data_IF_287569956487
#
_entry.id   IF_287569956487
#
_cell.length_a   1.000
_cell.length_b   1.000
_cell.length_c   1.000
_cell.angle_alpha   90.00
_cell.angle_beta   90.00
_cell.angle_gamma   90.00
#
_symmetry.space_group_name_H-M   'P 1'
#
loop_
_entity.id
_entity.type
_entity.pdbx_description
1 polymer ?
#
# COMPACT_ATOMS: atom_id res chain seq x y z
N UNK A 1 15.82 11.08 11.70
CA UNK A 1 14.53 11.43 12.54
C UNK A 1 14.43 10.10 13.24
N UNK A 2 14.50 10.28 14.48
CA UNK A 2 13.66 9.22 15.59
C UNK A 2 13.15 8.18 15.37
N UNK A 3 13.05 6.95 15.46
CA UNK A 3 12.21 5.85 15.39
C UNK A 3 10.92 5.94 15.35
N UNK A 4 10.25 6.91 16.70
CA UNK A 4 9.11 6.97 16.69
C UNK A 4 8.45 8.26 16.36
N UNK A 5 9.11 9.47 15.79
CA UNK A 5 8.91 10.17 14.91
C UNK A 5 8.47 9.74 13.21
N UNK A 6 9.36 8.71 13.09
CA UNK A 6 9.25 8.11 11.88
C UNK A 6 7.83 7.61 11.81
N UNK A 7 8.02 6.48 12.68
CA UNK A 7 6.36 5.92 12.57
C UNK A 7 4.92 6.51 12.57
N UNK A 8 5.27 7.67 13.73
CA UNK A 8 4.28 8.58 13.89
C UNK A 8 3.97 8.85 11.79
N UNK A 9 5.17 9.51 11.76
CA UNK A 9 4.63 10.69 10.18
C UNK A 9 3.92 9.34 8.93
N UNK A 10 4.54 8.03 9.04
CA UNK A 10 3.84 6.78 8.27
C UNK A 10 2.68 6.76 8.84
N UNK A 11 2.33 6.57 9.73
CA UNK A 11 0.93 6.72 10.24
C UNK A 11 -0.02 7.33 9.94
N UNK A 12 0.51 8.73 10.09
CA UNK A 12 -0.60 9.68 9.95
C UNK A 12 -0.88 10.10 8.07
N UNK A 13 0.59 10.07 7.72
CA UNK A 13 0.30 10.24 6.35
C UNK A 13 -0.57 9.25 5.46
N UNK A 14 -0.30 7.60 6.15
CA UNK A 14 -1.11 6.52 5.54
C UNK A 14 -2.47 7.18 6.01
N UNK A 15 -2.96 7.29 6.88
CA UNK A 15 -4.61 7.67 7.63
C UNK A 15 -4.92 8.92 6.93
N UNK A 16 -4.20 10.21 6.78
CA UNK A 16 -4.87 11.21 5.94
C UNK A 16 -4.95 10.93 4.25
N UNK A 17 -4.18 9.84 3.86
CA UNK A 17 -4.18 9.47 2.42
C UNK A 17 -5.42 8.80 2.30
N UNK A 18 -6.00 7.94 2.99
CA UNK A 18 -7.28 7.31 2.94
C UNK A 18 -8.33 7.80 3.11
N UNK A 19 -8.44 9.10 3.67
CA UNK A 19 -9.41 10.38 4.31
C UNK A 19 -9.72 11.00 3.53
N UNK A 20 -8.47 11.63 2.60
CA UNK A 20 -8.95 12.69 1.36
C UNK A 20 -8.57 12.07 0.09
N UNK A 21 -8.21 11.03 -0.28
CA UNK A 21 -8.17 10.21 -1.57
C UNK A 21 -8.78 9.72 -1.66
N UNK A 22 -10.23 9.53 -2.08
CA UNK A 22 -11.38 8.14 -2.21
C UNK A 22 -10.63 7.37 -3.21
N UNK A 23 -10.80 6.08 -2.94
CA UNK A 23 -10.88 5.31 -4.24
C UNK A 23 -11.58 5.55 -5.25
N UNK A 24 -10.83 5.37 -6.21
CA UNK A 24 -12.23 5.97 -7.37
C UNK A 24 -11.45 5.29 -8.59
N UNK A 25 -12.55 4.25 -9.17
CA UNK A 25 -12.59 4.07 -10.92
C UNK A 25 -12.83 4.67 -11.92
N UNK A 26 -13.57 5.80 -11.76
CA UNK A 26 -14.33 6.69 -12.86
C UNK A 26 -13.14 6.82 -14.09
N UNK A 27 -11.84 6.81 -14.11
CA UNK A 27 -11.16 7.10 -15.06
C UNK A 27 -10.62 5.31 -16.14
N UNK A 28 -10.69 4.32 -15.66
CA UNK A 28 -11.24 3.33 -16.33
C UNK A 28 -12.65 3.14 -17.49
N UNK A 29 -13.92 3.46 -16.36
CA UNK A 29 -15.01 3.47 -17.19
C UNK A 29 -15.20 4.61 -18.13
N UNK A 30 -15.01 5.76 -17.71
CA UNK A 30 -15.23 7.01 -18.67
C UNK A 30 -14.21 7.84 -19.11
N UNK A 31 -13.26 7.33 -19.17
CA UNK A 31 -11.64 7.81 -19.81
C UNK A 31 -11.89 6.96 -21.20
N UNK A 32 -11.88 8.07 -22.46
CA UNK A 32 -11.88 7.75 -23.95
C UNK A 32 -10.91 6.62 -24.28
N UNK A 33 -9.43 6.95 -23.58
CA UNK A 33 -8.52 6.05 -23.75
C UNK A 33 -8.26 5.20 -22.52
N UNK A 34 -8.77 4.54 -21.52
CA UNK A 34 -8.38 3.86 -20.60
C UNK A 34 -7.37 3.10 -20.10
N UNK A 35 -6.80 4.53 -20.20
CA UNK A 35 -5.32 4.60 -19.74
C UNK A 35 -4.70 5.31 -18.45
N UNK A 36 -4.38 4.20 -17.63
CA UNK A 36 -4.23 4.94 -16.10
C UNK A 36 -2.62 5.02 -16.05
N UNK A 37 -2.34 6.72 -15.91
CA UNK A 37 -0.88 7.23 -16.15
C UNK A 37 -0.44 6.72 -14.86
N UNK A 38 1.06 6.24 -13.84
CA UNK A 38 1.35 6.58 -12.82
C UNK A 38 2.99 7.07 -13.14
N UNK A 39 3.08 7.81 -13.86
CA UNK A 39 4.14 8.81 -13.89
C UNK A 39 4.00 9.84 -12.71
N UNK A 40 4.66 10.04 -12.15
CA UNK A 40 4.54 11.00 -10.61
C UNK A 40 3.83 12.02 -10.87
N UNK A 41 4.24 12.96 -11.69
CA UNK A 41 3.63 14.34 -12.18
C UNK A 41 2.01 14.24 -12.50
N UNK A 42 1.43 13.13 -13.02
CA UNK A 42 0.33 12.61 -13.34
C UNK A 42 -0.33 12.37 -12.01
N UNK A 43 -0.58 11.53 -11.27
CA UNK A 43 -1.49 11.54 -9.68
C UNK A 43 -0.90 12.62 -9.25
N UNK A 44 -0.29 13.48 -9.22
CA UNK A 44 0.02 14.79 -8.57
C UNK A 44 -0.66 15.57 -8.91
N UNK A 45 -0.70 15.81 -10.08
CA UNK A 45 -1.70 16.65 -10.76
C UNK A 45 -3.34 16.64 -10.92
N UNK A 46 -3.62 15.58 -11.13
CA UNK A 46 -4.90 14.43 -10.76
C UNK A 46 -5.39 14.82 -8.65
N UNK A 47 -4.48 13.97 -8.21
CA UNK A 47 -5.19 14.39 -6.47
C UNK A 47 -4.67 15.51 -6.24
N UNK A 48 -3.83 16.53 -6.35
CA UNK A 48 -3.78 18.14 -5.55
C UNK A 48 -4.19 18.96 -6.56
N UNK A 49 -3.95 19.33 -7.77
CA UNK A 49 -3.63 20.65 -8.22
C UNK A 49 -5.11 20.56 -9.12
N UNK A 50 -5.77 19.58 -9.58
CA UNK A 50 -6.80 20.25 -10.84
C UNK A 50 -8.06 19.51 -10.11
N UNK A 51 -8.27 18.40 -9.61
CA UNK A 51 -9.63 17.61 -9.54
C UNK A 51 -10.03 17.13 -8.23
N UNK A 52 -9.49 16.98 -7.24
CA UNK A 52 -9.57 16.23 -6.10
C UNK A 52 -10.20 14.97 -6.33
N UNK A 53 -9.75 14.47 -7.16
CA UNK A 53 -10.12 12.80 -7.91
C UNK A 53 -9.32 11.74 -6.96
N UNK A 54 -10.21 10.84 -6.66
CA UNK A 54 -9.59 9.81 -6.42
C UNK A 54 -8.61 9.31 -7.72
N UNK A 55 -8.19 8.17 -7.30
CA UNK A 55 -7.35 7.17 -8.09
C UNK A 55 -7.50 5.75 -8.18
N UNK A 56 -7.09 4.98 -9.09
CA UNK A 56 -7.04 3.57 -8.92
C UNK A 56 -5.96 3.36 -7.60
N UNK A 57 -5.77 1.78 -7.69
CA UNK A 57 -4.87 1.75 -6.67
C UNK A 57 -3.61 1.74 -7.17
N UNK A 58 -3.43 1.79 -8.06
CA UNK A 58 -1.96 1.86 -8.91
C UNK A 58 -1.57 3.64 -8.53
N UNK A 59 -2.07 4.50 -9.11
CA UNK A 59 -1.78 5.90 -8.98
C UNK A 59 -1.92 6.52 -7.81
N UNK A 60 -2.72 6.00 -6.57
CA UNK A 60 -2.68 6.07 -5.42
C UNK A 60 -1.59 5.48 -4.31
N UNK A 61 -1.05 3.95 -5.05
CA UNK A 61 0.22 3.89 -3.99
C UNK A 61 1.59 4.37 -4.81
N UNK A 62 1.47 4.85 -6.17
CA UNK A 62 2.86 5.76 -6.99
C UNK A 62 2.49 6.52 -5.83
N UNK A 63 1.62 7.77 -6.04
CA UNK A 63 1.90 8.80 -5.42
C UNK A 63 2.30 8.97 -4.34
N UNK A 64 1.86 7.74 -3.05
CA UNK A 64 1.97 7.67 -2.08
C UNK A 64 3.42 7.31 -2.05
N UNK A 65 4.40 6.48 -2.58
CA UNK A 65 5.80 5.78 -3.12
C UNK A 65 6.65 8.03 -3.25
N UNK A 66 6.09 8.32 -4.25
CA UNK A 66 6.73 9.85 -4.64
C UNK A 66 7.04 10.65 -3.56
N UNK A 67 5.87 10.35 -2.49
CA UNK A 67 5.65 11.45 -1.25
C UNK A 67 6.67 11.00 0.05
N UNK A 68 6.74 9.23 -0.02
CA UNK A 68 7.43 8.66 0.61
C UNK A 68 8.95 9.05 0.71
N UNK A 69 8.97 9.08 -0.81
CA UNK A 69 10.32 9.12 -1.11
C UNK A 69 11.37 10.80 -1.29
N UNK A 70 10.42 11.27 -1.29
CA UNK A 70 10.36 13.53 -0.78
C UNK A 70 10.92 13.32 0.44
N UNK A 71 10.23 12.74 1.33
CA UNK A 71 10.39 12.58 2.80
C UNK A 71 11.58 11.98 3.35
N UNK A 72 12.39 11.40 2.05
CA UNK A 72 14.01 10.71 2.42
C UNK A 72 13.32 9.30 3.03
N UNK A 73 12.60 8.46 2.73
CA UNK A 73 12.56 7.53 3.52
C UNK A 73 13.01 6.14 2.29
N UNK A 74 13.23 5.30 2.33
CA UNK A 74 13.22 4.51 1.04
C UNK A 74 12.13 3.27 0.59
N UNK A 75 10.94 3.60 0.16
CA UNK A 75 9.76 2.97 -0.06
C UNK A 75 10.26 1.72 -1.50
N UNK A 76 10.05 1.16 -1.36
CA UNK A 76 9.70 -0.25 -2.29
C UNK A 76 8.48 -0.41 -2.56
N UNK A 77 7.68 -0.38 -4.22
CA UNK A 77 6.91 -0.89 -4.22
C UNK A 77 7.11 -2.17 -5.19
N UNK A 78 5.63 -3.07 -3.95
CA UNK A 78 5.42 -4.43 -4.28
C UNK A 78 4.23 -4.82 -4.49
N UNK A 79 4.51 -5.61 -5.70
CA UNK A 79 3.07 -6.32 -6.63
C UNK A 79 2.55 -7.35 -5.71
N UNK A 80 1.35 -7.36 -5.81
CA UNK A 80 1.01 -7.66 -4.87
C UNK A 80 -0.38 -8.82 -5.56
N UNK A 81 -0.55 -10.31 -5.22
CA UNK A 81 -2.02 -10.91 -6.22
C UNK A 81 -2.86 -11.39 -4.99
N UNK A 82 -3.96 -10.52 -5.87
CA UNK A 82 -5.39 -10.60 -5.30
C UNK A 82 -6.33 -12.08 -5.98
N UNK A 83 -6.40 -12.85 -5.42
CA UNK A 83 -7.26 -13.75 -6.31
C UNK A 83 -6.39 -14.76 -6.99
N UNK A 84 -6.44 -14.46 -8.20
CA UNK A 84 -5.84 -15.35 -8.92
C UNK A 84 -4.98 -14.12 -10.30
N UNK A 85 -4.85 -13.17 -10.06
CA UNK A 85 -4.07 -11.89 -11.08
C UNK A 85 -3.08 -11.58 -10.28
N UNK A 86 -1.88 -10.73 -10.56
CA UNK A 86 -1.05 -9.68 -9.93
C UNK A 86 -1.75 -8.47 -10.52
N UNK A 87 -2.69 -8.00 -9.70
CA UNK A 87 -3.95 -6.91 -9.86
C UNK A 87 -3.67 -5.98 -8.62
N UNK A 88 -2.53 -5.88 -8.13
CA UNK A 88 -2.52 -4.58 -7.03
C UNK A 88 -1.40 -4.66 -6.48
N UNK A 89 -1.02 -3.34 -5.63
CA UNK A 89 0.10 -3.33 -5.29
C UNK A 89 0.48 -2.52 -3.63
N UNK A 90 0.98 -2.28 -3.54
CA UNK A 90 1.34 -1.73 -2.04
C UNK A 90 2.99 -1.14 -1.76
N UNK A 91 3.12 -0.27 -0.92
CA UNK A 91 5.09 0.38 -0.43
C UNK A 91 4.92 -0.33 0.42
N UNK A 92 6.45 -1.13 0.98
CA UNK A 92 7.05 -1.51 1.78
C UNK A 92 8.05 -0.25 2.16
N UNK A 93 8.15 0.12 3.72
CA UNK A 93 9.05 0.91 4.21
C UNK A 93 9.97 0.40 5.24
N UNK A 94 11.16 0.40 5.29
CA UNK A 94 11.89 -0.22 6.07
C UNK A 94 12.50 1.16 7.16
N UNK A 95 12.33 1.23 8.16
CA UNK A 95 12.42 1.70 9.33
C UNK A 95 13.30 1.09 10.33
N UNK A 96 14.61 1.44 10.34
CA UNK A 96 15.50 0.90 11.08
C UNK A 96 15.19 -0.86 10.31
N UNK A 97 16.00 -1.64 11.44
CA UNK A 97 15.83 -3.08 10.53
C UNK A 97 14.26 -3.55 10.97
N UNK A 98 13.10 -2.70 10.78
CA UNK A 98 11.70 -3.23 10.94
C UNK A 98 10.85 -2.86 9.69
N UNK A 99 10.38 -3.78 8.77
CA UNK A 99 9.80 -3.78 7.48
C UNK A 99 8.49 -3.34 7.83
N UNK A 100 7.91 -2.41 7.04
CA UNK A 100 6.36 -2.24 7.34
C UNK A 100 5.65 -1.91 5.90
N UNK A 101 4.38 -3.07 5.85
CA UNK A 101 3.85 -2.09 4.38
C UNK A 101 2.87 -1.62 4.74
N UNK A 102 2.32 -0.68 3.60
CA UNK A 102 1.75 0.67 3.61
C UNK A 102 0.96 0.18 2.44
N UNK A 103 -0.50 0.74 2.32
CA UNK A 103 -1.46 0.16 1.33
C UNK A 103 -2.25 1.39 1.78
N UNK A 104 -2.99 2.19 0.56
CA UNK A 104 -3.89 3.30 0.76
C UNK A 104 -5.11 3.45 0.03
N UNK A 105 -4.74 2.23 -0.53
CA UNK A 105 -6.22 1.63 -2.06
C UNK A 105 -6.30 0.00 -2.01
N UNK A 106 -6.90 -0.87 -1.56
CA UNK A 106 -7.49 -2.03 -1.18
C UNK A 106 -9.13 -2.06 -0.95
N UNK A 107 -9.29 -1.08 -1.75
CA UNK A 107 -11.17 -1.22 -1.62
C UNK A 107 -11.24 -0.99 -0.14
N UNK A 108 -12.44 -1.25 0.17
CA UNK A 108 -12.89 -0.92 1.58
C UNK A 108 -12.50 -1.70 3.09
N UNK A 109 -11.82 -2.57 2.34
CA UNK A 109 -10.36 -3.14 3.24
C UNK A 109 -9.12 -2.78 3.38
N UNK A 110 -8.40 -1.51 3.42
CA UNK A 110 -7.62 -1.55 3.55
C UNK A 110 -7.41 -1.05 4.97
N UNK A 111 -6.22 -1.48 5.72
CA UNK A 111 -5.72 -1.60 7.05
C UNK A 111 -5.32 -0.30 7.14
N UNK A 112 -5.89 0.12 8.16
CA UNK A 112 -5.83 1.54 8.54
C UNK A 112 -4.58 1.63 9.59
N UNK A 113 -3.93 0.79 9.63
CA UNK A 113 -2.16 0.25 10.25
C UNK A 113 -1.40 0.17 10.07
N UNK A 114 -0.21 0.25 9.92
CA UNK A 114 1.20 0.35 9.78
C UNK A 114 1.18 -1.17 9.83
N UNK A 115 1.76 -2.23 9.05
CA UNK A 115 1.84 -3.90 9.05
C UNK A 115 3.04 -3.85 9.57
N UNK A 116 3.39 -4.46 10.19
CA UNK A 116 4.79 -4.61 10.58
C UNK A 116 5.34 -6.10 10.22
N UNK A 117 6.12 -6.31 9.17
CA UNK A 117 6.69 -7.51 8.20
C UNK A 117 7.57 -8.28 9.13
N UNK A 118 6.86 -9.69 9.68
CA UNK A 118 7.32 -10.46 10.79
C UNK A 118 6.74 -11.57 10.43
N UNK A 119 8.07 -13.05 10.77
CA UNK A 119 7.07 -14.37 10.55
C UNK A 119 5.57 -14.20 11.44
N UNK A 120 4.59 -14.95 10.78
CA UNK A 120 3.24 -15.24 11.54
C UNK A 120 2.87 -14.54 12.86
N UNK A 121 2.33 -13.10 12.38
CA UNK A 121 2.23 -12.14 13.34
C UNK A 121 0.77 -11.86 12.91
N UNK A 122 0.22 -11.84 14.43
CA UNK A 122 -1.13 -10.90 14.01
C UNK A 122 -1.16 -9.31 14.72
N UNK A 123 -1.94 -8.98 13.66
CA UNK A 123 -2.17 -7.01 14.20
C UNK A 123 -3.40 -7.00 14.01
N UNK A 124 -3.41 -6.30 15.37
CA UNK A 124 -5.18 -5.40 15.33
C UNK A 124 -5.24 -4.60 14.80
N UNK A 125 -6.21 -4.62 13.61
CA UNK A 125 -6.88 -2.96 13.52
C UNK A 125 -8.20 -2.53 13.62
N UNK A 126 -9.00 -1.70 12.99
CA UNK A 126 -10.08 -1.01 13.59
C UNK A 126 -10.84 -2.05 13.32
N UNK A 127 -10.96 -2.92 12.31
CA UNK A 127 -11.84 -3.54 11.64
C UNK A 127 -11.66 -5.06 11.80
N UNK A 128 -10.65 -5.30 12.69
CA UNK A 128 -10.07 -7.05 12.97
C UNK A 128 -9.13 -7.47 12.81
N UNK A 129 -8.71 -8.35 13.25
CA UNK A 129 -7.16 -8.96 13.50
C UNK A 129 -6.97 -9.02 11.68
N UNK A 130 -5.48 -8.99 11.31
CA UNK A 130 -5.01 -8.64 10.66
C UNK A 130 -3.44 -10.21 10.81
N UNK A 131 -3.56 -10.98 9.82
CA UNK A 131 -2.31 -11.72 9.91
C UNK A 131 -1.14 -11.51 8.56
N UNK A 132 -0.29 -11.25 9.03
CA UNK A 132 1.12 -11.20 8.21
C UNK A 132 1.95 -12.27 8.60
N UNK A 133 2.54 -12.69 7.24
CA UNK A 133 3.46 -13.87 7.46
C UNK A 133 4.54 -14.15 6.50
N UNK A 134 5.69 -14.04 6.65
CA UNK A 134 6.73 -13.99 5.49
C UNK A 134 7.48 -15.07 5.65
N UNK A 135 7.33 -15.75 4.22
CA UNK A 135 8.18 -17.35 4.16
C UNK A 135 8.68 -17.58 3.19
N UNK A 136 9.34 -16.96 2.15
CA UNK A 136 10.01 -16.63 0.86
C UNK A 136 8.74 -16.10 0.16
N UNK A 137 7.61 -15.72 0.44
CA UNK A 137 6.57 -14.64 0.10
C UNK A 137 6.37 -14.50 1.20
N UNK A 138 5.46 -12.87 0.68
CA UNK A 138 4.87 -12.59 1.84
C UNK A 138 3.48 -12.68 1.74
N UNK A 139 2.86 -12.56 2.80
CA UNK A 139 1.19 -12.98 3.16
C UNK A 139 0.25 -11.90 3.93
N UNK A 140 -0.49 -11.20 3.60
CA UNK A 140 -1.26 -10.46 4.32
C UNK A 140 -2.91 -10.94 4.09
N UNK A 141 -3.39 -11.51 5.42
CA UNK A 141 -4.88 -11.92 5.43
C UNK A 141 -5.59 -11.13 6.35
N UNK A 142 -6.77 -10.67 6.25
CA UNK A 142 -7.41 -9.77 7.28
C UNK A 142 -8.61 -10.69 7.18
N UNK A 143 -10.03 -10.78 8.36
CA UNK A 143 -10.62 -12.07 8.87
C UNK A 143 -12.39 -11.43 8.77
N UNK A 144 -12.61 -9.91 8.65
CA UNK A 144 -13.54 -9.02 8.63
C UNK A 144 -14.42 -9.96 7.60
N UNK A 145 -15.37 -10.51 8.42
CA UNK A 145 -17.26 -11.28 7.63
C UNK A 145 -17.19 -11.19 6.44
N UNK A 146 -17.32 -12.64 6.10
CA UNK A 146 -17.96 -13.38 4.63
C UNK A 146 -17.27 -13.48 3.77
N UNK A 147 -17.14 -15.16 3.62
CA UNK A 147 -16.60 -15.92 2.53
C UNK A 147 -15.21 -14.82 1.47
N UNK A 148 -13.95 -15.33 1.69
CA UNK A 148 -13.31 -14.59 0.79
C UNK A 148 -11.86 -15.18 1.10
N UNK A 149 -11.09 -16.38 1.15
CA UNK A 149 -10.05 -16.64 1.23
C UNK A 149 -8.93 -15.74 0.30
N UNK A 150 -8.82 -14.79 0.88
CA UNK A 150 -7.70 -14.06 0.60
C UNK A 150 -6.00 -14.34 0.73
N UNK A 151 -5.74 -15.37 -0.09
CA UNK A 151 -4.43 -15.56 -0.29
C UNK A 151 -3.53 -14.42 -0.88
N UNK A 152 -3.30 -13.32 -0.47
CA UNK A 152 -2.96 -12.45 -1.05
C UNK A 152 -1.33 -12.77 -0.93
N UNK A 153 -0.80 -13.95 -2.00
CA UNK A 153 0.49 -13.86 -1.88
C UNK A 153 1.61 -13.62 -2.71
N UNK A 154 2.60 -11.99 -2.05
CA UNK A 154 3.49 -11.56 -2.93
C UNK A 154 4.48 -12.37 -3.28
N UNK A 155 4.36 -11.99 -4.48
CA UNK A 155 6.04 -12.64 -5.08
C UNK A 155 6.73 -11.95 -5.51
N UNK A 156 6.47 -10.47 -5.26
CA UNK A 156 7.82 -9.85 -5.42
C UNK A 156 8.60 -9.33 -4.53
N UNK A 157 8.90 -10.43 -3.65
CA UNK A 157 9.53 -9.78 -2.02
C UNK A 157 11.09 -10.38 -2.64
N UNK A 158 11.57 -11.20 -3.40
CA UNK A 158 13.03 -11.50 -3.76
C UNK A 158 13.71 -10.93 -4.16
N UNK A 159 13.14 -9.34 -4.73
CA UNK A 159 13.40 -8.17 -5.82
C UNK A 159 13.80 -7.00 -4.77
N UNK A 160 12.48 -6.75 -3.65
CA UNK A 160 13.04 -5.55 -2.93
C UNK A 160 13.07 -5.89 -1.51
N UNK A 161 13.14 -7.64 -0.56
CA UNK A 161 14.13 -8.17 0.01
C UNK A 161 15.21 -8.01 -0.34
N UNK A 162 15.97 -8.48 -1.17
CA UNK A 162 17.21 -8.01 -1.90
C UNK A 162 17.40 -7.41 -1.48
N UNK A 163 16.79 -5.60 -1.90
CA UNK A 163 17.33 -4.37 -1.45
C UNK A 163 17.37 -4.03 -0.45
N UNK A 164 16.59 -4.36 0.37
CA UNK A 164 16.76 -4.36 2.08
C UNK A 164 17.43 -5.74 2.88
N UNK A 165 18.71 -6.24 2.27
CA UNK A 165 18.84 -7.34 2.40
C UNK A 165 19.40 -7.44 4.11
N UNK A 166 19.58 -8.92 4.27
CA UNK A 166 20.23 -9.69 5.20
C UNK A 166 20.73 -8.62 6.55
#
# INVERSE_FOLDING_TARGET
MPFDAQFQLLALLQKYQIMHIPPENLALHYFWHCVIDVAPDRPFYNIVRQRRRGGYFMEKNCFLHTVLLSLGFKPCIAGARVYAGLTHCLNIVAIHDIRYAIDVCFGAKVPILLLRLSRNRVQQDAYGPVWTSVSGSMSIASTTRSLGFLNTVFKTLNYCLRIFGH
#
